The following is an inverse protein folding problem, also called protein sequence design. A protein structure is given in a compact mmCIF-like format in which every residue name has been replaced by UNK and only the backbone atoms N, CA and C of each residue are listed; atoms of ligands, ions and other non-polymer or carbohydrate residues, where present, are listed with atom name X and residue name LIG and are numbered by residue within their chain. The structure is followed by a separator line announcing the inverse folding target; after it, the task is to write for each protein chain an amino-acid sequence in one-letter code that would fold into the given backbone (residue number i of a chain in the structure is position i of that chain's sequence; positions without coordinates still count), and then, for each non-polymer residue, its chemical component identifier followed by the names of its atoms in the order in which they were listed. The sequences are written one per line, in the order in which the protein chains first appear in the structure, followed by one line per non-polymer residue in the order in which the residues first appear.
data_IF_890882050124
#
_entry.id   IF_890882050124
#
_cell.length_a   1.000
_cell.length_b   1.000
_cell.length_c   1.000
_cell.angle_alpha   90.00
_cell.angle_beta   90.00
_cell.angle_gamma   90.00
#
_symmetry.space_group_name_H-M   'P 1'
#
loop_
_entity.id
_entity.type
_entity.pdbx_description
1 polymer ?
#
# COMPACT_ATOMS: atom_id res chain seq x y z
N UNK A 1 42.20 15.57 -49.52
CA UNK A 1 40.55 16.45 -49.09
C UNK A 1 39.72 16.41 -50.02
N UNK A 2 38.51 16.03 -49.54
CA UNK A 2 37.98 16.31 -48.69
C UNK A 2 36.97 15.11 -48.76
N UNK A 3 36.72 14.36 -47.27
CA UNK A 3 35.96 12.72 -46.59
C UNK A 3 34.83 13.70 -46.19
N UNK A 4 33.44 13.28 -47.02
CA UNK A 4 32.45 13.52 -46.67
C UNK A 4 31.83 12.22 -45.69
N UNK A 5 31.92 12.39 -45.09
CA UNK A 5 31.77 11.12 -43.78
C UNK A 5 29.93 11.47 -43.11
N UNK A 6 29.23 11.31 -43.82
CA UNK A 6 27.68 11.55 -43.28
C UNK A 6 26.91 10.19 -42.39
N UNK A 7 27.44 10.65 -41.56
CA UNK A 7 26.90 9.28 -39.90
C UNK A 7 25.36 10.32 -39.76
N UNK A 8 24.32 9.41 -40.49
CA UNK A 8 23.02 9.50 -39.92
C UNK A 8 22.96 9.29 -38.50
N UNK A 9 23.09 9.91 -37.82
CA UNK A 9 22.52 9.82 -35.91
C UNK A 9 20.96 9.33 -36.31
N UNK A 10 21.25 7.84 -36.17
CA UNK A 10 18.91 7.35 -35.80
C UNK A 10 19.34 8.11 -34.08
N UNK A 11 18.07 8.66 -34.11
CA UNK A 11 17.81 9.15 -32.69
C UNK A 11 16.56 7.85 -32.56
N UNK A 12 17.33 6.94 -31.93
CA UNK A 12 16.61 5.82 -30.99
C UNK A 12 15.94 6.44 -29.68
N UNK A 13 14.71 6.77 -29.56
CA UNK A 13 13.74 7.20 -28.92
C UNK A 13 14.14 5.95 -27.97
N UNK A 14 14.82 5.39 -27.00
CA UNK A 14 14.28 4.62 -26.41
C UNK A 14 13.30 4.66 -24.98
N UNK A 15 12.18 4.44 -25.69
CA UNK A 15 11.22 4.17 -24.54
C UNK A 15 11.44 2.72 -23.79
N UNK A 16 11.82 3.12 -22.93
CA UNK A 16 11.55 2.65 -21.76
C UNK A 16 10.08 2.08 -21.65
N UNK A 17 9.83 0.75 -21.88
CA UNK A 17 9.13 -0.23 -21.91
C UNK A 17 8.95 -0.42 -19.99
N UNK A 18 7.81 0.39 -19.33
CA UNK A 18 7.92 0.02 -18.62
C UNK A 18 7.25 -0.99 -18.05
N UNK A 19 8.06 -2.46 -17.28
CA UNK A 19 7.77 -3.46 -17.01
C UNK A 19 6.90 -3.22 -15.83
N UNK A 20 5.50 -4.31 -15.60
CA UNK A 20 5.13 -4.32 -14.61
C UNK A 20 5.49 -4.38 -13.37
N UNK A 21 6.82 -4.55 -12.47
CA UNK A 21 7.61 -4.18 -11.81
C UNK A 21 7.98 -3.30 -11.54
N UNK A 22 8.01 -2.22 -12.25
CA UNK A 22 8.94 -1.08 -12.68
C UNK A 22 7.79 -0.43 -12.26
N UNK A 23 6.30 -0.22 -12.93
CA UNK A 23 5.00 0.31 -12.70
C UNK A 23 4.68 0.37 -10.83
N UNK A 24 4.42 -1.05 -10.25
CA UNK A 24 4.01 -0.62 -9.34
C UNK A 24 5.22 -0.39 -8.06
N UNK A 25 6.69 -0.71 -8.49
CA UNK A 25 7.59 0.25 -7.85
C UNK A 25 6.93 1.67 -7.70
N UNK A 26 6.88 2.28 -8.80
CA UNK A 26 6.87 3.94 -9.22
C UNK A 26 5.27 4.32 -8.08
N UNK A 27 4.23 3.51 -8.37
CA UNK A 27 2.84 3.26 -6.91
C UNK A 27 3.64 3.58 -5.80
N UNK A 28 4.19 2.56 -5.12
CA UNK A 28 4.54 2.50 -3.41
C UNK A 28 5.56 3.97 -3.06
N UNK A 29 5.80 4.76 -4.23
CA UNK A 29 6.75 5.64 -3.29
C UNK A 29 6.10 7.31 -4.01
N UNK A 30 4.82 7.30 -4.75
CA UNK A 30 3.86 8.26 -4.81
C UNK A 30 3.24 9.14 -3.84
N UNK A 31 3.79 10.18 -3.21
CA UNK A 31 3.04 11.35 -2.38
C UNK A 31 3.08 12.10 -3.84
N UNK A 32 1.51 12.51 -4.68
CA UNK A 32 2.00 13.35 -5.82
C UNK A 32 1.75 15.07 -5.20
N UNK A 33 2.99 15.04 -5.27
CA UNK A 33 3.23 16.78 -5.04
C UNK A 33 2.55 17.56 -6.46
N UNK A 34 1.90 17.75 -7.06
CA UNK A 34 1.05 17.91 -8.61
C UNK A 34 1.71 19.77 -7.88
N UNK A 35 2.88 19.63 -8.88
CA UNK A 35 3.11 21.84 -8.91
C UNK A 35 2.39 21.72 -10.36
N UNK A 36 1.20 22.02 -10.45
CA UNK A 36 0.35 22.04 -11.73
C UNK A 36 0.77 24.02 -11.79
N UNK A 37 1.94 24.32 -13.27
CA UNK A 37 1.40 26.06 -13.88
C UNK A 37 -0.23 26.36 -13.51
N UNK A 38 -0.12 27.21 -13.42
CA UNK A 38 -1.88 27.44 -13.30
C UNK A 38 -1.87 28.45 -14.50
N UNK A 39 -2.83 28.19 -15.34
CA UNK A 39 -3.93 29.15 -16.14
C UNK A 39 -5.04 28.04 -16.85
N UNK A 40 -5.87 28.83 -16.75
CA UNK A 40 -7.10 29.11 -17.47
C UNK A 40 -8.06 27.33 -17.56
N UNK A 41 -8.90 26.99 -16.23
CA UNK A 41 -9.83 26.44 -16.31
C UNK A 41 -10.76 26.85 -14.98
N UNK A 42 -10.28 27.67 -13.70
CA UNK A 42 -10.64 28.04 -12.90
C UNK A 42 -12.14 28.65 -12.37
N UNK A 43 -12.94 28.91 -13.55
CA UNK A 43 -13.83 29.63 -13.38
C UNK A 43 -15.39 28.40 -13.72
N UNK A 44 -15.61 27.43 -13.25
CA UNK A 44 -16.74 26.79 -13.82
C UNK A 44 -17.42 26.25 -12.47
N UNK A 45 -16.85 25.96 -10.94
CA UNK A 45 -16.90 25.55 -9.74
C UNK A 45 -16.70 26.26 -9.05
N UNK A 46 -17.05 28.27 -8.73
CA UNK A 46 -17.27 28.68 -7.58
C UNK A 46 -18.66 28.72 -6.61
N UNK A 47 -19.57 27.94 -7.51
CA UNK A 47 -21.09 28.08 -6.39
C UNK A 47 -21.62 27.08 -6.07
N UNK A 48 -20.87 25.80 -5.41
CA UNK A 48 -20.48 24.54 -4.85
C UNK A 48 -19.87 24.25 -3.90
N UNK A 49 -19.22 25.29 -2.99
CA UNK A 49 -17.75 24.90 -2.19
C UNK A 49 -18.39 24.50 -0.74
N UNK A 50 -19.26 25.05 -0.25
CA UNK A 50 -19.76 24.66 0.92
C UNK A 50 -19.98 22.85 0.89
N UNK A 51 -21.06 22.57 0.29
CA UNK A 51 -21.37 21.16 -0.04
C UNK A 51 -20.54 19.98 -0.58
N UNK A 52 -19.35 20.30 -1.42
CA UNK A 52 -18.41 19.57 -1.58
C UNK A 52 -17.45 19.45 -0.48
N UNK A 53 -17.45 20.25 0.47
CA UNK A 53 -16.13 20.27 1.52
C UNK A 53 -17.14 19.00 2.85
N UNK A 54 -18.56 19.52 2.91
CA UNK A 54 -19.13 18.75 4.02
C UNK A 54 -19.33 17.72 3.64
N UNK A 55 -19.34 17.09 2.09
CA UNK A 55 -19.34 15.24 1.76
C UNK A 55 -18.12 14.74 1.76
N UNK A 56 -17.16 15.69 1.59
CA UNK A 56 -15.87 15.36 1.55
C UNK A 56 -15.75 14.52 3.19
N UNK A 57 -15.84 15.68 4.18
CA UNK A 57 -15.35 15.32 5.54
C UNK A 57 -16.35 14.39 6.31
N UNK A 58 -18.08 14.34 5.73
CA UNK A 58 -18.50 13.75 6.21
C UNK A 58 -17.97 11.79 5.39
N UNK A 59 -17.69 11.72 4.01
CA UNK A 59 -17.04 10.63 3.50
C UNK A 59 -15.61 10.24 4.40
N UNK A 60 -15.20 11.00 4.86
CA UNK A 60 -13.97 10.58 5.72
C UNK A 60 -14.26 10.29 6.60
N UNK A 61 -15.09 10.32 7.62
CA UNK A 61 -15.69 10.22 9.00
C UNK A 61 -16.56 8.96 8.40
N UNK A 62 -17.13 8.38 7.53
CA UNK A 62 -17.77 7.28 7.42
C UNK A 62 -17.06 6.19 7.10
N UNK A 63 -15.78 6.54 6.66
CA UNK A 63 -14.48 5.65 6.32
C UNK A 63 -14.28 4.89 7.03
N UNK A 64 -13.65 6.28 8.34
CA UNK A 64 -12.56 5.67 9.67
C UNK A 64 -13.67 5.00 10.49
N UNK A 65 -15.28 5.13 10.79
CA UNK A 65 -16.27 4.73 11.20
C UNK A 65 -16.05 2.94 11.09
N UNK A 66 -15.85 2.73 10.41
CA UNK A 66 -15.85 1.24 9.28
C UNK A 66 -15.44 0.19 10.21
N UNK A 67 -14.26 1.03 10.89
CA UNK A 67 -13.12 0.25 11.70
C UNK A 67 -11.72 -0.55 11.12
N UNK A 68 -11.54 -1.72 10.87
CA UNK A 68 -10.50 -2.15 10.61
C UNK A 68 -10.19 -2.96 9.53
N UNK A 69 -9.94 -2.04 8.70
CA UNK A 69 -9.58 -1.79 6.88
C UNK A 69 -8.89 -2.83 6.42
N UNK A 70 -8.30 -3.93 7.31
CA UNK A 70 -6.96 -4.99 6.52
C UNK A 70 -7.73 -5.89 5.79
N UNK A 71 -7.45 -5.92 4.19
CA UNK A 71 -7.47 -6.64 3.42
C UNK A 71 -8.20 -8.54 3.73
N UNK A 72 -9.20 -8.85 3.58
CA UNK A 72 -10.09 -9.80 3.72
C UNK A 72 -10.57 -9.76 5.09
N UNK A 73 -10.30 -8.79 5.70
CA UNK A 73 -11.28 -8.47 6.44
C UNK A 73 -12.77 -8.59 6.58
N UNK A 74 -14.00 -8.98 7.41
CA UNK A 74 -15.29 -8.38 7.25
C UNK A 74 -15.54 -6.93 6.98
N UNK A 75 -14.56 -5.66 7.48
CA UNK A 75 -14.83 -4.68 7.31
C UNK A 75 -14.47 -4.73 5.96
N UNK A 76 -13.12 -4.90 5.03
CA UNK A 76 -12.73 -5.08 3.85
C UNK A 76 -13.97 -4.54 2.71
N UNK A 77 -14.56 -5.86 3.42
CA UNK A 77 -16.04 -6.44 2.30
C UNK A 77 -17.35 -5.58 2.59
N UNK A 78 -17.40 -4.98 3.72
CA UNK A 78 -18.49 -3.80 4.38
C UNK A 78 -17.77 -2.62 3.65
N UNK A 79 -16.50 -2.18 3.43
CA UNK A 79 -16.26 -1.26 3.40
C UNK A 79 -16.01 -0.72 0.98
N UNK A 80 -15.83 -1.91 0.78
CA UNK A 80 -15.95 -2.11 -0.35
C UNK A 80 -17.55 -2.02 -1.15
N UNK A 81 -18.80 -2.74 0.02
CA UNK A 81 -19.89 -2.93 -0.63
C UNK A 81 -20.69 -1.18 -0.39
N UNK A 82 -20.39 -0.48 0.95
CA UNK A 82 -20.41 1.08 0.92
C UNK A 82 -19.52 1.79 0.18
N UNK A 83 -18.79 1.67 -0.45
CA UNK A 83 -18.01 2.23 -1.69
C UNK A 83 -18.74 2.37 -2.95
N UNK A 84 -18.73 1.03 -3.31
CA UNK A 84 -19.68 0.70 -4.48
C UNK A 84 -21.25 1.33 -4.02
N UNK A 85 -21.99 1.56 -3.45
CA UNK A 85 -23.07 2.25 -2.99
C UNK A 85 -22.90 4.07 -3.50
N UNK A 86 -21.56 4.27 -3.10
CA UNK A 86 -21.27 5.55 -2.99
C UNK A 86 -21.13 6.18 -4.73
N UNK A 87 -20.34 4.95 -5.32
CA UNK A 87 -20.49 5.27 -6.50
C UNK A 87 -21.70 5.28 -7.41
N UNK A 88 -22.41 4.16 -7.22
CA UNK A 88 -24.07 4.31 -8.02
C UNK A 88 -24.80 5.85 -7.72
N UNK A 89 -24.28 6.40 -6.45
CA UNK A 89 -25.30 7.79 -5.84
C UNK A 89 -24.66 8.56 -6.55
N UNK A 90 -23.31 8.22 -6.95
CA UNK A 90 -22.53 9.53 -7.90
C UNK A 90 -23.09 9.56 -9.67
N UNK A 91 -24.08 8.58 -9.68
CA UNK A 91 -24.75 8.36 -11.06
C UNK A 91 -23.60 7.61 -12.18
N UNK A 92 -22.81 6.45 -11.72
CA UNK A 92 -21.91 5.83 -12.60
C UNK A 92 -22.34 4.22 -11.66
N UNK A 93 -22.61 3.37 -13.00
CA UNK A 93 -22.79 2.13 -12.35
C UNK A 93 -21.25 1.39 -11.87
N UNK A 94 -21.28 1.11 -10.21
CA UNK A 94 -19.96 0.05 -9.71
C UNK A 94 -19.98 -1.23 -10.84
N UNK A 95 -18.73 -1.93 -10.37
CA UNK A 95 -18.43 -3.22 -10.97
C UNK A 95 -17.64 -3.60 -9.35
N UNK A 96 -18.10 -4.80 -9.07
CA UNK A 96 -17.06 -5.56 -8.32
C UNK A 96 -16.32 -6.71 -8.80
N UNK A 97 -15.23 -6.42 -8.88
CA UNK A 97 -14.23 -7.34 -9.42
C UNK A 97 -13.57 -8.35 -8.49
N UNK A 98 -13.96 -9.19 -8.32
CA UNK A 98 -13.88 -10.47 -7.07
C UNK A 98 -12.57 -11.42 -7.65
N UNK A 99 -11.46 -11.73 -6.83
CA UNK A 99 -10.37 -12.44 -6.61
C UNK A 99 -10.34 -13.02 -5.31
N UNK A 100 -9.33 -14.09 -5.19
CA UNK A 100 -8.76 -14.96 -4.50
C UNK A 100 -7.87 -14.25 -3.81
N UNK A 101 -7.67 -14.47 -2.34
CA UNK A 101 -6.19 -13.87 -2.21
C UNK A 101 -6.15 -14.99 -0.96
N UNK A 102 -4.71 -15.41 -0.71
CA UNK A 102 -4.62 -16.13 0.91
C UNK A 102 -3.99 -15.63 2.37
N UNK A 103 -5.28 -14.75 2.24
CA UNK A 103 -5.34 -14.19 3.73
C UNK A 103 -4.84 -14.66 4.85
N UNK A 104 -3.87 -14.13 5.50
CA UNK A 104 -3.16 -14.39 6.89
C UNK A 104 -4.03 -14.32 7.84
N UNK A 105 -3.96 -15.52 8.81
CA UNK A 105 -4.62 -15.40 9.88
C UNK A 105 -3.59 -15.68 11.33
N UNK A 106 -3.55 -14.54 12.04
CA UNK A 106 -2.57 -14.77 13.30
C UNK A 106 -3.52 -15.20 14.73
N UNK A 107 -2.79 -16.57 14.70
CA UNK A 107 -3.23 -17.58 15.91
C UNK A 107 -2.27 -16.78 17.43
N UNK A 108 -0.90 -16.65 17.12
CA UNK A 108 0.24 -16.06 18.36
C UNK A 108 1.36 -15.07 17.58
N UNK A 109 1.66 -14.03 17.66
CA UNK A 109 2.82 -12.96 17.80
C UNK A 109 2.93 -12.70 18.66
N UNK A 110 4.13 -13.42 19.20
CA UNK A 110 5.03 -12.90 20.42
C UNK A 110 5.94 -12.97 20.64
N UNK A 111 6.97 -12.07 21.39
CA UNK A 111 8.50 -12.47 22.00
C UNK A 111 8.09 -12.44 23.50
N UNK A 112 8.99 -13.87 24.09
CA UNK A 112 9.28 -13.65 25.43
C UNK A 112 10.51 -13.57 25.87
N UNK A 113 11.11 -12.80 26.25
CA UNK A 113 12.38 -12.12 26.94
C UNK A 113 12.37 -11.64 28.54
N UNK A 114 13.36 -12.28 29.34
CA UNK A 114 13.13 -11.76 30.82
C UNK A 114 11.84 -12.04 31.46
N UNK A 115 11.59 -13.24 31.45
CA UNK A 115 10.25 -13.60 31.95
C UNK A 115 8.53 -12.24 31.46
N UNK A 116 9.08 -11.33 30.11
CA UNK A 116 7.92 -10.24 29.80
C UNK A 116 7.57 -11.22 28.48
N UNK A 117 6.19 -11.18 28.38
CA UNK A 117 5.49 -11.15 26.97
C UNK A 117 5.48 -9.93 26.01
N UNK A 118 6.08 -9.65 24.90
CA UNK A 118 5.89 -8.70 23.85
C UNK A 118 5.35 -9.19 22.84
N UNK A 119 4.35 -8.58 22.72
CA UNK A 119 2.99 -9.31 21.41
C UNK A 119 3.28 -7.61 20.22
N UNK A 120 3.45 -8.36 19.09
CA UNK A 120 3.78 -7.68 17.75
C UNK A 120 2.55 -8.53 16.65
N UNK A 121 3.37 -8.05 15.60
CA UNK A 121 2.60 -8.28 14.46
C UNK A 121 3.43 -8.89 13.44
N UNK A 122 3.31 -10.08 12.60
CA UNK A 122 3.66 -10.97 11.56
C UNK A 122 4.17 -10.05 10.52
N UNK A 123 5.17 -9.82 10.15
CA UNK A 123 5.87 -9.45 8.51
C UNK A 123 5.17 -10.13 7.82
N UNK A 124 4.19 -9.81 6.73
CA UNK A 124 3.27 -10.73 6.50
C UNK A 124 3.58 -11.71 5.00
N UNK A 125 4.91 -11.08 4.62
CA UNK A 125 6.30 -11.88 3.83
C UNK A 125 6.80 -12.41 4.70
N UNK A 126 7.30 -12.66 5.55
CA UNK A 126 8.10 -13.76 6.39
C UNK A 126 7.59 -15.34 6.63
N UNK A 127 8.62 -15.61 6.90
CA UNK A 127 8.21 -17.38 7.49
C UNK A 127 7.24 -17.11 8.87
N UNK A 128 7.20 -18.10 9.19
CA UNK A 128 6.28 -18.63 10.61
C UNK A 128 6.67 -20.07 11.54
N UNK A 129 6.51 -20.18 12.51
CA UNK A 129 6.48 -20.61 13.75
C UNK A 129 5.65 -21.85 13.74
N UNK A 130 5.76 -22.86 14.20
CA UNK A 130 4.83 -24.17 15.12
C UNK A 130 4.28 -22.64 16.54
N UNK A 131 3.44 -23.67 16.87
CA UNK A 131 3.60 -22.95 18.64
C UNK A 131 4.32 -23.05 19.52
N UNK A 132 5.41 -23.76 19.42
CA UNK A 132 6.72 -23.85 20.30
C UNK A 132 7.81 -22.47 20.68
N UNK A 133 7.36 -21.94 18.78
CA UNK A 133 8.11 -20.97 18.47
C UNK A 133 9.87 -21.43 18.30
N UNK A 134 10.67 -20.56 17.86
CA UNK A 134 12.29 -20.15 18.07
C UNK A 134 12.60 -19.61 19.69
N UNK A 135 13.20 -21.15 20.05
CA UNK A 135 14.01 -20.86 21.30
C UNK A 135 15.23 -20.60 21.05
N UNK A 136 16.32 -19.45 21.48
CA UNK A 136 17.51 -19.03 21.18
C UNK A 136 17.91 -17.44 21.84
N UNK A 137 19.09 -16.96 21.77
CA UNK A 137 19.56 -15.76 22.27
C UNK A 137 19.06 -14.91 21.57
N UNK A 138 18.80 -13.48 21.67
CA UNK A 138 18.58 -12.17 20.73
C UNK A 138 20.14 -11.70 20.74
N UNK A 139 20.35 -11.22 19.88
CA UNK A 139 21.58 -10.29 19.21
C UNK A 139 21.45 -9.59 18.09
N UNK A 140 21.93 -8.25 18.17
CA UNK A 140 21.61 -7.83 16.75
C UNK A 140 22.09 -8.11 15.48
N UNK A 141 21.25 -7.31 14.62
CA UNK A 141 21.09 -7.72 13.02
C UNK A 141 22.31 -8.24 12.41
N UNK A 142 22.59 -9.49 12.20
CA UNK A 142 24.03 -9.83 11.43
C UNK A 142 24.87 -10.62 12.57
N UNK A 143 24.48 -10.62 13.45
CA UNK A 143 25.16 -11.13 14.72
C UNK A 143 25.32 -12.88 14.46
N UNK A 144 25.84 -13.85 15.07
CA UNK A 144 26.05 -15.17 15.63
C UNK A 144 24.90 -15.42 16.65
N UNK A 145 23.64 -14.71 16.92
CA UNK A 145 23.02 -14.92 17.50
C UNK A 145 21.82 -16.20 16.85
N UNK A 146 21.10 -16.33 17.88
CA UNK A 146 19.92 -17.01 16.74
C UNK A 146 18.74 -16.09 16.77
N UNK A 147 18.28 -15.23 17.34
CA UNK A 147 17.27 -14.38 17.16
C UNK A 147 17.79 -12.80 16.54
N UNK A 148 17.54 -12.32 15.66
CA UNK A 148 18.17 -10.64 15.14
C UNK A 148 17.19 -9.87 15.56
N UNK A 149 18.04 -8.79 15.96
CA UNK A 149 16.86 -7.14 16.84
C UNK A 149 17.63 -6.56 15.31
N UNK A 150 16.27 -6.03 14.75
CA UNK A 150 16.37 -4.94 14.00
C UNK A 150 15.79 -3.38 14.29
N UNK A 151 16.28 -2.51 13.89
CA UNK A 151 15.57 -1.07 13.93
C UNK A 151 14.85 -0.47 12.56
N UNK A 152 13.84 -1.38 12.20
CA UNK A 152 13.26 -1.03 10.70
C UNK A 152 11.68 -0.48 10.82
N UNK A 153 11.64 0.46 9.83
CA UNK A 153 10.29 0.85 9.92
C UNK A 153 9.75 0.52 9.09
N UNK A 154 8.52 1.19 8.37
CA UNK A 154 7.67 0.87 7.49
C UNK A 154 8.10 1.43 6.29
N UNK A 155 9.28 1.57 5.97
CA UNK A 155 10.03 2.21 4.85
C UNK A 155 10.56 1.20 4.56
N UNK A 156 11.16 -0.18 4.06
CA UNK A 156 11.89 -1.11 4.12
C UNK A 156 13.54 -0.98 3.53
N UNK A 157 14.31 -0.43 3.83
CA UNK A 157 15.53 -0.37 3.07
C UNK A 157 16.03 -1.91 2.53
N UNK A 158 17.08 -1.91 1.50
CA UNK A 158 17.51 -2.69 0.35
C UNK A 158 18.38 -3.78 1.16
N UNK A 159 18.88 -2.96 2.61
CA UNK A 159 19.91 -3.59 2.99
C UNK A 159 18.99 -4.81 3.96
N UNK A 160 18.01 -4.55 4.85
CA UNK A 160 16.82 -5.15 5.63
C UNK A 160 16.69 -6.75 4.76
N UNK A 161 16.17 -6.20 3.34
CA UNK A 161 15.88 -7.34 2.55
C UNK A 161 17.39 -8.22 2.61
N UNK A 162 18.20 -7.81 1.90
CA UNK A 162 19.24 -8.66 1.41
C UNK A 162 19.72 -9.37 3.29
N UNK A 163 19.76 -8.70 4.03
CA UNK A 163 19.60 -9.64 5.30
C UNK A 163 18.42 -10.92 5.44
N UNK A 164 16.98 -10.15 5.24
CA UNK A 164 16.23 -11.40 5.28
C UNK A 164 16.79 -12.92 4.82
N UNK A 165 17.35 -12.39 3.20
CA UNK A 165 17.76 -13.32 2.22
C UNK A 165 18.96 -14.30 2.91
N UNK A 166 19.68 -13.63 3.67
CA UNK A 166 21.19 -14.15 3.90
C UNK A 166 21.43 -14.59 5.17
N UNK A 167 20.90 -14.30 6.10
CA UNK A 167 20.91 -14.37 7.39
C UNK A 167 20.97 -15.70 8.04
N UNK A 168 21.67 -16.36 8.89
CA UNK A 168 21.54 -17.27 9.61
C UNK A 168 20.57 -17.23 11.02
N UNK A 169 20.20 -15.98 11.31
CA UNK A 169 19.54 -16.12 12.31
C UNK A 169 18.11 -16.37 11.93
N UNK A 170 17.44 -17.36 12.66
CA UNK A 170 16.49 -18.39 12.47
C UNK A 170 15.13 -17.40 12.53
N UNK A 171 14.82 -16.07 13.47
CA UNK A 171 13.98 -15.45 13.81
C UNK A 171 14.63 -14.03 13.37
N UNK A 172 13.61 -12.79 13.62
CA UNK A 172 13.96 -11.98 13.99
C UNK A 172 12.73 -10.82 14.32
N UNK A 173 12.76 -9.95 15.22
CA UNK A 173 12.04 -8.66 15.83
C UNK A 173 13.19 -7.28 15.04
N UNK A 174 11.94 -6.74 14.76
CA UNK A 174 12.01 -5.35 14.24
C UNK A 174 11.32 -4.45 15.16
N UNK A 175 11.94 -3.30 15.60
CA UNK A 175 11.18 -1.67 15.98
C UNK A 175 10.64 -1.05 14.97
N UNK A 176 9.24 -0.83 14.53
CA UNK A 176 9.02 0.20 13.48
C UNK A 176 8.35 1.26 14.00
N UNK A 177 8.33 1.79 14.74
CA UNK A 177 7.85 3.32 15.13
C UNK A 177 8.77 4.04 15.79
N UNK A 178 8.65 4.71 15.89
CA UNK A 178 9.67 6.29 16.35
C UNK A 178 10.22 7.10 15.45
N UNK A 179 10.96 7.76 16.19
CA UNK A 179 11.57 9.02 15.20
C UNK A 179 13.01 8.71 14.23
N UNK A 180 13.55 7.63 14.97
CA UNK A 180 15.07 6.99 14.10
C UNK A 180 14.23 6.05 13.07
N UNK A 181 12.71 5.81 12.98
CA UNK A 181 12.29 5.62 11.36
C UNK A 181 11.30 6.19 10.90
N UNK A 182 11.29 7.51 11.26
CA UNK A 182 11.03 8.34 10.10
C UNK A 182 9.58 8.95 10.99
N UNK A 183 9.06 8.25 11.75
CA UNK A 183 7.19 8.31 12.26
C UNK A 183 7.16 8.36 13.45
N UNK A 184 5.74 8.68 13.72
CA UNK A 184 5.72 8.14 15.46
C UNK A 184 5.89 7.30 15.92
N UNK A 185 5.78 7.46 17.50
CA UNK A 185 6.14 6.21 18.63
C UNK A 185 5.04 5.14 18.21
N UNK A 186 5.01 4.28 18.83
CA UNK A 186 3.85 3.13 18.75
C UNK A 186 4.67 1.85 17.53
N UNK A 187 3.40 1.44 17.22
CA UNK A 187 3.45 0.52 15.51
C UNK A 187 3.32 1.08 14.29
N UNK A 188 4.10 0.93 13.26
CA UNK A 188 4.10 1.26 12.42
C UNK A 188 4.65 0.05 11.16
N UNK A 189 3.20 -0.04 10.80
CA UNK A 189 3.65 -1.76 10.02
C UNK A 189 4.10 -1.65 8.51
N UNK A 190 5.17 -2.33 8.18
CA UNK A 190 5.82 -2.56 6.95
C UNK A 190 4.83 -3.16 6.34
N UNK A 191 4.55 -2.82 5.10
CA UNK A 191 3.99 -3.32 3.99
C UNK A 191 4.77 -4.69 3.54
N UNK A 192 3.94 -5.97 3.25
CA UNK A 192 4.34 -7.30 2.33
C UNK A 192 4.46 -7.30 1.00
N UNK A 193 4.93 -6.82 0.08
CA UNK A 193 5.31 -6.94 -1.35
C UNK A 193 5.53 -8.03 -1.85
N UNK A 194 5.84 -8.63 -1.05
CA UNK A 194 6.33 -10.38 -1.42
C UNK A 194 5.27 -11.75 -0.83
N UNK A 195 3.94 -11.09 -0.38
CA UNK A 195 2.76 -11.56 0.09
C UNK A 195 2.24 -13.09 -0.27
N UNK A 196 2.88 -12.95 -1.57
CA UNK A 196 2.32 -14.36 -2.58
C UNK A 196 2.99 -15.44 -2.21
N UNK A 197 4.67 -14.80 -2.15
CA UNK A 197 6.15 -15.50 -2.52
C UNK A 197 6.75 -15.31 -1.49
N UNK A 198 6.65 -15.45 0.02
CA UNK A 198 6.84 -15.33 1.49
C UNK A 198 8.36 -15.66 1.18
N UNK A 199 9.38 -14.83 1.78
CA UNK A 199 10.78 -15.49 2.50
C UNK A 199 11.53 -14.75 3.06
N UNK A 200 12.61 -15.34 3.96
CA UNK A 200 13.43 -15.11 4.56
C UNK A 200 12.49 -15.99 6.01
N UNK A 201 13.50 -15.35 7.39
CA UNK A 201 12.86 -16.21 8.52
C UNK A 201 11.50 -15.28 9.14
N UNK A 202 10.91 -15.97 9.62
CA UNK A 202 9.77 -15.21 10.26
C UNK A 202 10.40 -13.57 11.28
N UNK A 203 9.04 -12.83 11.02
CA UNK A 203 9.74 -11.45 11.36
C UNK A 203 8.72 -11.14 12.08
N UNK A 204 8.66 -10.74 13.58
CA UNK A 204 7.96 -9.75 14.39
C UNK A 204 7.98 -8.38 14.45
N UNK A 205 7.06 -7.71 14.18
CA UNK A 205 7.06 -6.21 14.35
C UNK A 205 6.69 -5.72 15.88
N UNK A 206 7.18 -4.85 16.33
CA UNK A 206 6.92 -4.48 17.63
C UNK A 206 6.93 -2.95 17.69
N UNK A 207 6.42 -2.41 18.76
CA UNK A 207 6.37 -0.93 18.96
C UNK A 207 7.10 -0.61 19.38
N UNK A 208 7.62 0.77 19.05
CA UNK A 208 9.01 1.63 19.51
C UNK A 208 9.39 1.62 21.16
N UNK A 209 8.01 1.14 21.79
CA UNK A 209 7.89 1.08 23.48
C UNK A 209 9.01 0.47 23.89
N UNK A 210 9.31 -0.88 23.25
CA UNK A 210 10.08 -1.68 23.82
C UNK A 210 11.78 -1.59 23.08
N UNK A 211 11.65 -0.67 22.50
CA UNK A 211 13.22 -0.55 21.81
C UNK A 211 14.59 -0.81 23.27
N UNK A 212 13.83 -0.26 23.86
CA UNK A 212 15.43 0.16 24.95
C UNK A 212 15.71 -1.24 25.78
N UNK A 213 14.85 -2.35 26.20
CA UNK A 213 14.33 -3.21 26.87
C UNK A 213 15.05 -4.24 25.82
N UNK A 214 14.66 -4.38 24.44
CA UNK A 214 15.37 -4.68 22.94
C UNK A 214 16.33 -4.89 22.91
N UNK A 215 17.45 -3.63 22.72
CA UNK A 215 18.85 -3.42 22.81
C UNK A 215 18.79 -3.88 24.10
N UNK A 216 18.60 -3.55 25.46
CA UNK A 216 19.62 -4.00 26.00
C UNK A 216 19.49 -5.76 26.52
N UNK A 217 18.54 -6.42 26.30
CA UNK A 217 18.39 -7.64 26.16
C UNK A 217 19.44 -8.16 24.66
N UNK A 218 19.88 -7.95 23.66
CA UNK A 218 20.44 -7.93 22.64
C UNK A 218 21.97 -7.92 23.34
N UNK A 219 22.46 -7.26 23.30
CA UNK A 219 23.41 -6.85 24.19
C UNK A 219 23.74 -7.26 25.08
N UNK A 220 23.02 -7.88 26.24
CA UNK A 220 23.25 -9.33 27.22
C UNK A 220 23.38 -10.68 26.29
N UNK A 221 22.79 -10.79 25.04
CA UNK A 221 22.43 -11.98 24.48
C UNK A 221 21.68 -12.80 25.06
N UNK A 222 20.52 -12.59 25.78
CA UNK A 222 19.31 -12.63 26.33
C UNK A 222 18.72 -14.31 25.52
N UNK A 223 18.41 -15.06 26.44
CA UNK A 223 17.25 -15.91 26.22
C UNK A 223 16.14 -15.47 25.15
N UNK A 224 15.95 -15.61 24.47
CA UNK A 224 14.42 -15.81 24.32
C UNK A 224 13.30 -16.45 23.59
N UNK A 225 12.06 -16.37 23.40
CA UNK A 225 11.50 -17.42 22.44
C UNK A 225 10.11 -16.66 21.82
N UNK A 226 10.58 -16.81 20.35
CA UNK A 226 9.88 -15.95 19.20
C UNK A 226 8.98 -16.92 19.17
N UNK A 227 7.42 -16.26 19.07
CA UNK A 227 6.16 -16.93 18.13
C UNK A 227 5.30 -16.68 17.55
N UNK A 228 5.35 -17.03 15.92
CA UNK A 228 4.68 -16.31 14.90
C UNK A 228 3.86 -17.57 14.39
N UNK A 229 3.01 -18.13 15.12
CA UNK A 229 1.48 -19.37 14.31
C UNK A 229 0.57 -18.24 13.84
N UNK A 230 0.79 -18.41 12.52
CA UNK A 230 -0.10 -18.32 11.51
C UNK A 230 -0.60 -18.98 10.82
N UNK A 231 -1.91 -18.59 9.99
CA UNK A 231 -2.10 -19.57 8.86
C UNK A 231 -2.27 -18.76 7.85
N UNK A 232 -2.47 -19.82 6.32
CA UNK A 232 -3.21 -18.66 5.43
C UNK A 232 -4.11 -19.33 5.22
N UNK A 233 -5.39 -18.63 5.00
CA UNK A 233 -6.89 -19.06 4.50
C UNK A 233 -6.95 -18.56 3.06
N UNK A 234 -7.37 -18.97 2.20
CA UNK A 234 -8.38 -19.10 1.07
C UNK A 234 -9.12 -17.70 1.35
N UNK A 235 -9.73 -16.48 1.15
CA UNK A 235 -10.92 -15.57 1.01
C UNK A 235 -11.53 -15.04 -0.08
N UNK A 236 -12.21 -14.06 -0.34
CA UNK A 236 -12.71 -13.78 -1.97
C UNK A 236 -12.90 -12.31 -1.34
N UNK A 237 -11.63 -11.39 -1.91
CA UNK A 237 -11.43 -9.62 -2.31
C UNK A 237 -11.96 -9.38 -3.57
N UNK A 238 -12.27 -7.72 -3.18
CA UNK A 238 -12.17 -7.32 -4.64
C UNK A 238 -12.05 -6.13 -4.60
N UNK A 239 -12.21 -5.26 -5.64
CA UNK A 239 -11.70 -4.09 -6.30
C UNK A 239 -12.96 -3.73 -6.46
N UNK A 240 -13.31 -2.40 -6.05
CA UNK A 240 -14.54 -1.51 -6.49
C UNK A 240 -13.74 -0.85 -7.84
N UNK A 241 -14.51 -1.32 -9.07
CA UNK A 241 -14.31 -0.47 -10.12
C UNK A 241 -15.69 0.43 -11.12
N UNK A 242 -15.37 1.80 -11.96
CA UNK A 242 -16.32 2.51 -12.34
C UNK A 242 -15.57 2.06 -13.85
N UNK A 243 -16.91 2.31 -14.87
CA UNK A 243 -16.31 2.85 -16.31
C UNK A 243 -17.17 4.19 -17.06
N UNK A 244 -16.85 5.09 -17.11
CA UNK A 244 -17.46 5.86 -17.48
C UNK A 244 -16.59 5.85 -19.00
N UNK A 245 -18.01 5.74 -20.24
CA UNK A 245 -17.70 5.73 -21.90
C UNK A 245 -17.21 7.21 -22.64
N UNK A 246 -16.21 6.99 -23.25
CA UNK A 246 -16.18 8.63 -23.79
C UNK A 246 -17.09 8.48 -25.24
N UNK A 247 -17.12 9.40 -25.55
CA UNK A 247 -17.41 9.59 -27.11
C UNK A 247 -16.30 8.80 -28.43
N UNK A 248 -15.10 9.02 -27.86
CA UNK A 248 -14.41 8.41 -28.56
C UNK A 248 -13.45 6.95 -27.85
N UNK A 249 -14.45 5.72 -27.82
CA UNK A 249 -13.83 4.95 -26.59
C UNK A 249 -13.01 4.23 -26.96
N UNK A 250 -12.63 4.42 -28.60
CA UNK A 250 -10.99 3.72 -29.24
C UNK A 250 -9.77 4.72 -28.43
N UNK A 251 -10.06 5.80 -27.80
CA UNK A 251 -8.77 6.08 -27.66
C UNK A 251 -8.18 5.90 -26.25
N UNK A 252 -6.95 6.04 -25.91
CA UNK A 252 -6.07 5.35 -25.03
C UNK A 252 -7.13 5.91 -23.69
N UNK A 253 -7.27 5.33 -22.94
CA UNK A 253 -8.20 5.71 -21.75
C UNK A 253 -7.11 6.49 -20.38
N UNK A 254 -8.31 6.59 -19.85
CA UNK A 254 -7.28 7.28 -18.58
C UNK A 254 -7.58 6.80 -17.10
N UNK A 255 -7.14 6.26 -16.72
CA UNK A 255 -6.99 5.12 -15.05
C UNK A 255 -7.06 6.26 -13.94
N UNK A 256 -8.26 6.52 -13.25
CA UNK A 256 -8.09 6.66 -11.97
C UNK A 256 -8.28 5.72 -10.73
N UNK A 257 -7.03 5.95 -10.17
CA UNK A 257 -7.41 5.07 -9.06
C UNK A 257 -6.85 5.23 -7.68
N UNK A 258 -7.49 4.66 -6.76
CA UNK A 258 -7.05 4.80 -4.83
C UNK A 258 -6.87 3.08 -4.66
N UNK A 259 -6.09 3.00 -3.62
CA UNK A 259 -6.22 1.96 -2.79
C UNK A 259 -7.65 2.04 -1.66
N UNK A 260 -7.98 0.92 -1.35
CA UNK A 260 -8.86 1.24 -0.35
C UNK A 260 -9.35 0.59 1.01
N UNK A 261 -8.63 -0.42 1.19
CA UNK A 261 -7.80 -0.91 1.94
C UNK A 261 -6.87 -0.43 2.96
N UNK A 262 -6.43 -1.25 4.23
CA UNK A 262 -5.05 -0.24 5.03
C UNK A 262 -5.19 -1.28 6.21
N UNK A 263 -3.77 -1.32 7.26
CA UNK A 263 -3.52 -2.01 7.74
C UNK A 263 -4.35 -2.52 9.39
N UNK A 264 -5.34 -1.57 9.66
CA UNK A 264 -6.41 -1.41 10.63
C UNK A 264 -7.32 -0.50 10.42
N UNK A 265 -8.04 0.18 11.71
CA UNK A 265 -8.80 1.55 11.63
C UNK A 265 -7.67 2.87 11.07
N UNK A 266 -8.32 3.27 9.96
CA UNK A 266 -7.70 4.10 9.14
C UNK A 266 -8.20 5.41 8.59
N UNK A 267 -8.29 6.54 8.82
CA UNK A 267 -9.00 7.63 8.39
C UNK A 267 -8.20 8.38 6.92
N UNK A 268 -6.30 8.71 7.15
CA UNK A 268 -5.60 9.33 6.18
C UNK A 268 -5.53 8.35 5.05
N UNK A 269 -4.96 7.27 5.47
CA UNK A 269 -5.03 6.03 4.79
C UNK A 269 -6.31 5.27 5.14
N UNK A 270 -7.07 5.25 4.03
CA UNK A 270 -7.04 6.40 2.79
C UNK A 270 -8.23 7.21 2.03
N UNK A 271 -8.75 7.38 3.27
CA UNK A 271 -10.13 9.00 3.35
C UNK A 271 -9.99 9.47 2.01
N UNK A 272 -8.80 10.24 2.40
CA UNK A 272 -8.57 11.38 1.26
C UNK A 272 -8.67 10.82 -0.32
N UNK A 273 -7.79 10.03 -0.35
CA UNK A 273 -7.81 9.42 -1.39
C UNK A 273 -9.38 9.14 -2.35
N UNK A 274 -9.92 8.34 -1.34
CA UNK A 274 -11.21 7.71 -1.76
C UNK A 274 -12.41 8.85 -2.07
N UNK A 275 -12.07 9.84 -1.55
CA UNK A 275 -12.95 11.24 -1.67
C UNK A 275 -12.76 11.88 -2.30
N UNK A 276 -11.54 12.23 -2.89
CA UNK A 276 -10.83 12.82 -4.35
C UNK A 276 -11.35 12.43 -5.50
N UNK A 277 -11.14 10.81 -5.28
CA UNK A 277 -11.64 9.77 -6.56
C UNK A 277 -13.28 9.97 -6.77
N UNK A 278 -14.23 9.94 -5.69
CA UNK A 278 -15.73 10.03 -5.58
C UNK A 278 -16.10 11.07 -6.39
N UNK A 279 -15.23 12.29 -5.73
CA UNK A 279 -16.02 13.58 -6.62
C UNK A 279 -15.38 13.75 -7.57
N UNK A 280 -14.39 13.13 -8.18
CA UNK A 280 -13.89 12.89 -9.63
C UNK A 280 -15.24 12.00 -10.29
N UNK A 281 -15.34 11.30 -9.89
CA UNK A 281 -16.67 10.88 -10.62
C UNK A 281 -18.02 11.47 -10.92
N UNK A 282 -18.35 12.07 -9.14
CA UNK A 282 -19.54 12.77 -9.53
C UNK A 282 -19.22 13.81 -10.56
N UNK A 283 -18.13 14.42 -10.54
CA UNK A 283 -18.24 15.68 -11.56
C UNK A 283 -17.90 15.14 -12.77
N UNK A 284 -17.16 14.07 -13.24
CA UNK A 284 -17.62 14.04 -14.17
C UNK A 284 -18.71 12.91 -15.00
N UNK A 285 -19.64 12.44 -14.30
CA UNK A 285 -20.79 12.35 -14.41
C UNK A 285 -21.88 13.18 -15.05
N UNK A 286 -21.60 14.23 -13.79
CA UNK A 286 -22.41 15.22 -14.24
C UNK A 286 -21.69 16.90 -15.16
N UNK A 287 -20.85 16.33 -15.95
CA UNK A 287 -20.22 17.38 -16.49
C UNK A 287 -20.47 16.53 -18.37
N UNK A 288 -20.23 17.58 -19.22
CA UNK A 288 -20.07 16.81 -20.53
C UNK A 288 -19.09 15.25 -21.06
N UNK A 289 -20.10 14.22 -21.04
CA UNK A 289 -19.54 13.16 -21.65
C UNK A 289 -18.27 13.68 -22.06
N UNK A 290 -16.87 12.60 -21.67
CA UNK A 290 -15.34 12.46 -21.59
C UNK A 290 -15.14 12.49 -23.46
N UNK A 291 -14.35 12.59 -24.01
CA UNK A 291 -13.67 12.27 -25.65
C UNK A 291 -13.13 10.93 -25.05
N UNK A 292 -12.28 10.76 -23.91
CA UNK A 292 -11.61 9.37 -23.97
C UNK A 292 -12.81 8.67 -22.81
N UNK A 293 -12.69 7.47 -23.00
CA UNK A 293 -13.35 6.59 -21.66
C UNK A 293 -12.16 6.52 -20.55
N UNK A 294 -12.68 6.75 -19.41
CA UNK A 294 -12.13 7.12 -18.11
C UNK A 294 -12.34 5.52 -17.00
N UNK A 295 -11.78 5.16 -16.78
CA UNK A 295 -11.63 3.75 -15.67
C UNK A 295 -11.22 4.17 -14.25
N UNK A 296 -12.53 4.11 -13.53
CA UNK A 296 -11.72 4.47 -12.03
C UNK A 296 -11.64 3.05 -11.40
N UNK A 297 -10.91 2.69 -10.48
CA UNK A 297 -10.38 1.55 -9.67
C UNK A 297 -9.91 1.98 -8.53
N UNK A 298 -10.88 0.86 -6.89
CA UNK A 298 -10.53 1.35 -5.89
C UNK A 298 -10.32 -0.06 -5.67
N UNK A 299 -8.70 -0.62 -5.09
CA UNK A 299 -8.18 -1.40 -5.09
C UNK A 299 -7.79 -1.69 -3.69
N UNK A 300 -8.09 -3.05 -3.12
CA UNK A 300 -7.85 -3.90 -2.02
C UNK A 300 -6.27 -4.33 -2.32
N UNK A 301 -5.88 -5.14 -1.05
CA UNK A 301 -4.56 -5.40 -1.02
C UNK A 301 -3.10 -4.35 -1.26
N UNK A 302 -3.36 -2.74 -1.71
CA UNK A 302 -2.04 -2.32 -1.39
C UNK A 302 -0.89 -2.75 -0.67
N UNK A 303 -1.14 -3.13 0.74
CA UNK A 303 -0.71 -3.48 2.07
C UNK A 303 0.09 -5.00 1.78
N UNK A 304 -0.03 -5.64 0.87
CA UNK A 304 0.20 -7.00 0.15
C UNK A 304 0.64 -7.05 -1.43
N UNK A 305 0.93 -5.77 -1.38
CA UNK A 305 2.28 -5.74 -2.57
C UNK A 305 1.12 -5.57 -3.63
N UNK A 306 -0.24 -4.82 -3.89
CA UNK A 306 -0.88 -4.13 -4.14
C UNK A 306 -1.65 -5.23 -5.17
N UNK A 307 -2.29 -6.56 -4.49
CA UNK A 307 -2.52 -7.78 -5.14
C UNK A 307 -3.95 -7.66 -5.41
N UNK A 308 -4.42 -6.11 -5.39
CA UNK A 308 -6.10 -5.92 -6.06
C UNK A 308 -5.05 -5.38 -7.35
N UNK A 309 -4.75 -4.73 -7.46
CA UNK A 309 -4.28 -3.94 -8.72
C UNK A 309 -3.22 -4.83 -10.07
N UNK A 310 -2.53 -5.66 -8.54
CA UNK A 310 -1.77 -6.49 -9.42
C UNK A 310 -2.61 -7.40 -10.46
N UNK A 311 -4.05 -7.93 -9.68
CA UNK A 311 -5.26 -8.67 -10.67
C UNK A 311 -6.01 -8.07 -11.39
N UNK A 312 -6.27 -6.88 -11.41
CA UNK A 312 -6.95 -5.77 -12.07
C UNK A 312 -5.85 -5.48 -13.53
N UNK A 313 -4.66 -5.51 -13.31
CA UNK A 313 -4.02 -5.46 -14.60
C UNK A 313 -3.22 -6.77 -15.49
N UNK A 314 -3.39 -7.92 -14.59
CA UNK A 314 -2.84 -9.45 -15.27
C UNK A 314 -4.14 -9.19 -16.20
N UNK A 315 -5.43 -8.92 -16.35
CA UNK A 315 -6.90 -9.75 -17.06
C UNK A 315 -6.29 -7.95 -18.29
N UNK A 316 -5.67 -7.01 -17.62
CA UNK A 316 -5.89 -5.85 -18.90
C UNK A 316 -4.42 -5.12 -19.14
N UNK A 317 -3.26 -6.20 -19.69
CA UNK A 317 -2.28 -5.90 -19.20
C UNK A 317 -1.80 -4.74 -19.88
N UNK A 318 -2.23 -4.63 -21.29
CA UNK A 318 -2.71 -3.31 -22.04
C UNK A 318 -2.55 -2.06 -21.84
N UNK A 319 -3.34 -2.09 -20.80
CA UNK A 319 -3.43 -0.39 -19.88
C UNK A 319 -2.28 -0.07 -19.14
N UNK A 320 -0.64 -0.36 -18.98
CA UNK A 320 0.14 -0.25 -19.30
C UNK A 320 0.89 1.00 -19.89
N UNK A 321 0.51 0.52 -20.87
CA UNK A 321 1.50 0.87 -22.07
C UNK A 321 0.51 1.80 -22.90
N UNK A 322 -1.21 1.54 -23.03
CA UNK A 322 -1.90 2.34 -24.03
C UNK A 322 -2.80 2.81 -23.30
N UNK A 323 -3.27 3.29 -21.84
CA UNK A 323 -3.42 4.17 -21.08
C UNK A 323 -2.85 5.64 -21.68
N UNK A 324 -3.88 6.74 -21.82
CA UNK A 324 -3.12 8.26 -21.84
C UNK A 324 -2.58 8.68 -20.61
N UNK A 325 -2.92 8.03 -19.25
CA UNK A 325 -2.40 8.32 -17.73
C UNK A 325 -2.82 7.86 -16.72
N UNK A 326 -2.01 6.95 -15.54
CA UNK A 326 -2.47 7.28 -14.49
C UNK A 326 -2.53 8.00 -13.65
N UNK A 327 -3.66 8.05 -12.84
CA UNK A 327 -3.63 9.12 -11.98
C UNK A 327 -3.90 8.09 -10.60
N UNK A 328 -2.85 8.35 -9.64
CA UNK A 328 -2.89 7.21 -8.00
C UNK A 328 -3.32 8.28 -6.94
N UNK A 329 -4.18 8.30 -6.61
CA UNK A 329 -4.90 9.25 -5.12
C UNK A 329 -4.46 8.07 -4.30
N UNK A 330 -3.26 8.72 -3.63
CA UNK A 330 -2.65 8.04 -2.62
C UNK A 330 -3.04 8.29 -1.11
N UNK A 331 -2.72 7.84 0.04
CA UNK A 331 -3.63 8.36 1.65
C UNK A 331 -3.69 9.23 1.50
N UNK A 332 -2.41 9.98 1.30
CA UNK A 332 -2.25 11.45 2.01
C UNK A 332 -2.80 12.53 1.02
N UNK A 333 -3.65 12.39 0.16
CA UNK A 333 -4.04 13.84 -0.50
C UNK A 333 -5.31 14.63 0.08
N UNK A 334 -4.33 15.49 0.09
CA UNK A 334 -5.91 16.91 1.02
C UNK A 334 -5.35 17.05 2.46
N UNK A 335 -4.27 16.40 2.86
CA UNK A 335 -3.77 16.61 4.53
C UNK A 335 -3.01 17.58 4.37
N UNK A 336 -3.46 18.40 5.61
CA UNK A 336 -3.20 19.70 6.27
C UNK A 336 -1.20 19.43 6.02
N UNK A 337 -1.15 18.51 6.91
CA UNK A 337 0.12 18.23 6.99
C UNK A 337 0.76 16.93 6.25
N UNK A 338 1.08 17.01 4.87
CA UNK A 338 1.75 16.28 4.12
C UNK A 338 3.33 15.67 4.86
N UNK A 339 3.12 14.99 4.99
CA UNK A 339 4.50 13.86 5.90
C UNK A 339 5.69 14.40 5.19
N UNK A 340 6.06 15.78 5.91
CA UNK A 340 7.14 15.75 5.41
C UNK A 340 8.25 14.92 5.31
N UNK A 341 8.72 14.64 4.21
CA UNK A 341 9.88 13.82 3.89
C UNK A 341 11.13 13.94 4.84
N UNK A 342 11.01 14.10 5.76
CA UNK A 342 12.75 13.87 7.14
C UNK A 342 12.91 12.77 6.67
#
# INVERSE_FOLDING_TARGET
MIQSDTTKRAHQSSSTQLDRKQFLQSLSGLAVAAAWPGSAWAQIAMTRDGDSHSRVAQLIRDYDAQGDHRTGSPVDAQSGLWLSDRVDDAGVVPELEWMGVPTLETHAAFLEINGRRIDGVPLYDGGATSTDGIVGTLGDQGTSSDIGLAHVGPRIPQDFLDYRRSTTQRAIVTVTGGPDNGVPEGLALMNAPNFVEPFGPPVLQVASQHRDILRQAASDEVSARLVLHVTRRPEEVFNVTATLLGTQPGLAPLIVMTPRSGWWTCASERGGGIAVWLEMIRAMAAGPTPIRTTVFLASTGHELGHYGLHEFIRTRSRLLTNAIAWLHLGANFGAAVGGNPL
#
